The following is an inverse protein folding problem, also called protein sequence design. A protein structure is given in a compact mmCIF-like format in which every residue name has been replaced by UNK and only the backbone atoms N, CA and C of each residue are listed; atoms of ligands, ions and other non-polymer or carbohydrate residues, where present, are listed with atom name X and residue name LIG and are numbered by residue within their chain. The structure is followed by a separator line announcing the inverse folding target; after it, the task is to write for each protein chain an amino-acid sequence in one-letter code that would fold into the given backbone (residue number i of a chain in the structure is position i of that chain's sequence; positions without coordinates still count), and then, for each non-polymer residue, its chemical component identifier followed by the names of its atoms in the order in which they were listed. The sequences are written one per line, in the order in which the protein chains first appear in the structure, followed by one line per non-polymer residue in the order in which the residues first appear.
data_IF_056025182732
#
_entry.id   IF_056025182732
#
_cell.length_a   1.000
_cell.length_b   1.000
_cell.length_c   1.000
_cell.angle_alpha   90.00
_cell.angle_beta   90.00
_cell.angle_gamma   90.00
#
_symmetry.space_group_name_H-M   'P 1'
#
loop_
_entity.id
_entity.type
_entity.pdbx_description
1 polymer ?
#
# COMPACT_ATOMS: atom_id res chain seq x y z
N UNK A 1 24.49 -12.83 31.94
CA UNK A 1 23.45 -13.42 31.34
C UNK A 1 24.09 -13.32 29.86
N UNK A 2 23.35 -13.71 29.14
CA UNK A 2 23.86 -14.20 27.75
C UNK A 2 22.51 -13.54 27.02
N UNK A 3 22.18 -12.46 26.30
CA UNK A 3 20.83 -12.13 25.47
C UNK A 3 20.91 -13.34 24.73
N UNK A 4 19.36 -14.10 24.31
CA UNK A 4 19.24 -15.26 23.52
C UNK A 4 18.77 -14.05 22.05
N UNK A 5 20.03 -14.24 21.23
CA UNK A 5 19.58 -13.76 19.79
C UNK A 5 18.45 -14.27 18.91
N UNK A 6 17.67 -13.76 19.05
CA UNK A 6 15.86 -14.22 18.36
C UNK A 6 16.53 -13.79 16.86
N UNK A 7 16.15 -15.01 16.64
CA UNK A 7 16.67 -15.02 15.10
C UNK A 7 15.17 -14.34 14.57
N UNK A 8 15.48 -13.44 12.81
CA UNK A 8 14.78 -12.67 12.63
C UNK A 8 14.09 -14.09 11.59
N UNK A 9 12.00 -14.13 12.11
CA UNK A 9 11.29 -14.74 11.27
C UNK A 9 11.62 -14.35 9.58
N UNK A 10 11.93 -15.18 9.22
CA UNK A 10 11.74 -14.78 7.76
C UNK A 10 10.29 -15.78 7.03
N UNK A 11 9.71 -14.99 5.89
CA UNK A 11 8.50 -15.90 5.31
C UNK A 11 9.46 -16.88 4.71
N UNK A 12 8.61 -17.99 4.97
CA UNK A 12 8.93 -19.41 3.83
C UNK A 12 7.94 -19.14 2.90
N UNK A 13 8.83 -19.37 1.47
CA UNK A 13 8.41 -18.80 -0.07
C UNK A 13 7.31 -20.16 0.11
N UNK A 14 6.37 -20.40 -0.96
CA UNK A 14 5.17 -21.21 -1.44
C UNK A 14 5.75 -22.42 -1.30
N UNK A 15 5.17 -23.23 -1.31
CA UNK A 15 5.66 -24.87 -2.21
C UNK A 15 5.43 -24.72 -3.69
N UNK A 16 6.77 -25.14 -3.94
CA UNK A 16 6.58 -25.59 -5.95
C UNK A 16 5.43 -26.39 -6.37
N UNK A 17 5.09 -27.10 -5.57
CA UNK A 17 3.76 -27.93 -6.25
C UNK A 17 2.57 -27.42 -6.30
N UNK A 18 2.08 -26.28 -5.80
CA UNK A 18 0.81 -25.55 -5.65
C UNK A 18 0.74 -24.61 -7.23
N UNK A 19 -0.22 -25.13 -7.47
CA UNK A 19 -0.52 -24.43 -8.73
C UNK A 19 -0.10 -22.38 -8.85
N UNK A 20 0.62 -22.27 -9.63
CA UNK A 20 0.72 -20.86 -9.82
C UNK A 20 -0.05 -20.30 -11.16
N UNK A 21 0.03 -18.59 -10.87
CA UNK A 21 -0.94 -18.00 -12.00
C UNK A 21 -0.09 -16.71 -12.11
N UNK A 22 0.38 -16.38 -12.70
CA UNK A 22 1.27 -14.70 -12.69
C UNK A 22 0.00 -13.69 -13.57
N UNK A 23 -0.18 -12.68 -13.06
CA UNK A 23 -0.84 -11.68 -13.51
C UNK A 23 0.24 -10.82 -13.56
N UNK A 24 0.23 -9.58 -14.85
CA UNK A 24 1.06 -8.61 -14.89
C UNK A 24 0.22 -7.85 -15.02
N UNK A 25 0.76 -6.89 -14.09
CA UNK A 25 -0.11 -5.63 -14.44
C UNK A 25 0.71 -4.63 -15.25
N UNK A 26 -0.13 -4.40 -16.26
CA UNK A 26 0.05 -3.49 -17.38
C UNK A 26 1.19 -1.83 -16.73
N UNK A 27 2.11 -1.92 -17.69
CA UNK A 27 2.59 -0.73 -17.15
C UNK A 27 2.30 0.71 -17.97
N UNK A 28 2.34 1.91 -17.01
CA UNK A 28 2.30 2.69 -17.32
C UNK A 28 2.83 3.58 -18.61
N UNK A 29 2.29 3.92 -19.92
CA UNK A 29 2.59 4.26 -20.93
C UNK A 29 3.11 5.73 -21.21
N UNK A 30 2.76 6.54 -19.74
CA UNK A 30 3.30 7.66 -19.56
C UNK A 30 3.54 7.97 -18.42
N UNK A 31 4.67 8.93 -17.84
CA UNK A 31 4.72 9.44 -16.85
C UNK A 31 3.98 10.05 -15.71
N UNK A 32 3.63 9.91 -14.72
CA UNK A 32 2.69 10.29 -14.38
C UNK A 32 2.90 11.62 -13.30
N UNK A 33 4.27 12.40 -13.69
CA UNK A 33 4.69 13.75 -13.24
C UNK A 33 4.95 14.40 -14.23
N UNK A 34 5.15 14.33 -15.91
CA UNK A 34 5.59 14.63 -16.53
C UNK A 34 4.71 14.51 -17.84
N UNK A 35 4.03 13.44 -18.11
CA UNK A 35 3.51 13.04 -19.59
C UNK A 35 4.72 12.64 -20.68
N UNK A 36 5.67 12.63 -19.97
CA UNK A 36 6.77 11.97 -20.83
C UNK A 36 6.55 10.42 -21.52
N UNK A 37 6.63 10.26 -22.92
CA UNK A 37 6.69 8.56 -22.85
C UNK A 37 8.30 7.98 -23.20
N UNK A 38 9.22 8.89 -22.32
CA UNK A 38 10.62 8.44 -22.49
C UNK A 38 10.65 7.54 -21.02
N UNK A 39 10.41 6.28 -20.88
CA UNK A 39 10.02 5.38 -19.33
C UNK A 39 11.16 4.18 -20.06
N UNK A 40 11.99 3.99 -19.12
CA UNK A 40 12.69 2.81 -18.72
C UNK A 40 12.78 2.10 -17.99
N UNK A 41 12.59 0.93 -18.07
CA UNK A 41 12.40 -0.72 -17.28
C UNK A 41 13.60 -0.39 -15.83
N UNK A 42 12.96 -0.29 -14.43
CA UNK A 42 13.98 -0.42 -13.68
C UNK A 42 14.05 -1.62 -12.41
N UNK A 43 12.86 -2.09 -12.85
CA UNK A 43 12.71 -4.01 -12.26
C UNK A 43 11.45 -3.97 -12.13
N UNK A 44 11.18 -5.29 -11.53
CA UNK A 44 9.48 -6.02 -11.09
C UNK A 44 9.63 -6.03 -9.56
N UNK A 45 8.68 -5.62 -9.53
CA UNK A 45 7.84 -6.37 -8.00
C UNK A 45 6.70 -7.30 -8.06
N UNK A 46 7.35 -8.57 -7.36
CA UNK A 46 6.26 -9.36 -7.33
C UNK A 46 5.69 -9.97 -5.86
N UNK A 47 4.31 -9.83 -5.99
CA UNK A 47 4.06 -10.14 -5.31
C UNK A 47 3.16 -11.36 -4.75
N UNK A 48 3.29 -12.27 -3.77
CA UNK A 48 3.05 -13.85 -4.25
C UNK A 48 1.90 -13.63 -3.39
N UNK A 49 0.47 -13.98 -3.28
CA UNK A 49 -0.79 -14.15 -2.62
C UNK A 49 -1.28 -15.61 -2.77
N UNK A 50 -1.34 -16.40 -1.76
CA UNK A 50 -2.61 -17.14 -1.43
C UNK A 50 -3.82 -17.23 -1.76
N UNK A 51 -4.65 -17.77 -2.89
CA UNK A 51 -5.90 -18.02 -2.70
C UNK A 51 -6.15 -19.15 -2.39
N UNK A 52 -7.62 -18.98 -1.81
CA UNK A 52 -8.03 -20.75 -1.21
C UNK A 52 -9.46 -20.33 -2.03
N UNK A 53 -9.07 -21.55 -3.23
CA UNK A 53 -10.35 -22.29 -3.98
C UNK A 53 -10.78 -23.27 -3.22
N UNK A 54 -11.91 -23.71 -3.38
CA UNK A 54 -12.32 -25.18 -2.77
C UNK A 54 -11.79 -26.59 -2.92
N UNK A 55 -11.28 -26.61 -2.22
CA UNK A 55 -10.23 -27.64 -2.43
C UNK A 55 -8.48 -27.96 -2.85
N UNK A 56 -8.45 -26.48 -2.92
CA UNK A 56 -7.34 -26.29 -3.62
C UNK A 56 -6.64 -24.62 -3.64
N UNK A 57 -5.23 -24.82 -3.39
CA UNK A 57 -4.24 -23.60 -3.06
C UNK A 57 -3.95 -22.71 -4.13
N UNK A 58 -4.11 -21.76 -4.69
CA UNK A 58 -3.92 -21.35 -6.14
C UNK A 58 -2.83 -20.12 -5.39
N UNK A 59 -1.68 -20.35 -6.01
CA UNK A 59 -0.50 -18.88 -5.49
C UNK A 59 -0.61 -17.72 -6.76
N UNK A 60 -1.65 -16.78 -6.47
CA UNK A 60 -1.31 -15.86 -7.44
C UNK A 60 -0.04 -14.87 -7.45
N UNK A 61 1.03 -14.55 -8.45
CA UNK A 61 2.36 -13.86 -8.83
C UNK A 61 1.76 -12.44 -9.38
N UNK A 62 1.51 -11.75 -8.44
CA UNK A 62 1.27 -10.25 -9.73
C UNK A 62 2.44 -9.28 -9.55
N UNK A 63 2.73 -9.28 -10.77
CA UNK A 63 3.81 -8.43 -11.06
C UNK A 63 3.66 -7.49 -11.15
N UNK A 64 3.69 -6.49 -11.06
CA UNK A 64 4.54 -4.99 -10.75
C UNK A 64 5.47 -4.82 -11.60
N UNK A 65 5.59 -3.91 -12.43
CA UNK A 65 6.14 -3.20 -13.22
C UNK A 65 6.99 -2.01 -12.83
N UNK A 66 8.00 -1.35 -12.53
CA UNK A 66 8.61 -0.22 -11.89
C UNK A 66 9.23 0.44 -13.51
N UNK A 67 9.04 1.58 -13.54
CA UNK A 67 9.30 2.60 -14.49
C UNK A 67 10.17 3.72 -13.96
N UNK A 68 11.07 4.19 -14.64
CA UNK A 68 11.88 5.32 -14.25
C UNK A 68 11.68 6.15 -15.73
N UNK A 69 11.19 7.65 -15.63
CA UNK A 69 11.28 8.78 -16.58
C UNK A 69 12.43 9.01 -17.12
N UNK A 70 13.13 8.94 -17.96
CA UNK A 70 14.75 9.71 -18.41
C UNK A 70 14.88 11.39 -18.37
N UNK A 71 13.39 12.23 -17.87
CA UNK A 71 12.93 13.54 -18.53
C UNK A 71 13.16 14.13 -17.08
N UNK A 72 12.43 13.46 -16.23
CA UNK A 72 11.87 14.06 -14.88
C UNK A 72 12.73 13.17 -13.60
N UNK A 73 13.52 12.20 -13.88
CA UNK A 73 14.11 10.74 -13.40
C UNK A 73 12.97 10.16 -11.99
N UNK A 74 11.11 10.52 -12.08
CA UNK A 74 10.94 10.24 -11.12
C UNK A 74 10.36 8.66 -11.77
N UNK A 75 10.23 7.94 -10.28
CA UNK A 75 9.81 6.53 -10.43
C UNK A 75 8.18 6.56 -10.79
N UNK A 76 7.75 5.82 -11.72
CA UNK A 76 6.07 5.25 -11.76
C UNK A 76 6.13 3.81 -11.26
N UNK A 77 5.15 3.41 -10.56
CA UNK A 77 4.55 2.21 -10.29
C UNK A 77 3.06 2.07 -10.47
N UNK A 78 2.51 0.98 -11.24
CA UNK A 78 1.21 0.77 -10.85
C UNK A 78 0.77 0.35 -9.63
N UNK A 79 -0.70 1.38 -8.72
CA UNK A 79 -0.68 0.94 -7.68
C UNK A 79 -0.55 -0.64 -6.94
N UNK A 80 -0.17 -0.74 -5.48
CA UNK A 80 -0.40 -2.09 -4.93
C UNK A 80 -1.62 -2.52 -4.86
N UNK A 81 -2.10 -4.30 -5.15
CA UNK A 81 -2.91 -4.72 -5.08
C UNK A 81 -2.96 -4.63 -3.79
N UNK A 82 -4.62 -4.48 -3.30
CA UNK A 82 -5.06 -4.22 -1.63
C UNK A 82 -4.94 -5.31 -0.89
N UNK A 83 -3.91 -5.83 -0.02
CA UNK A 83 -3.93 -7.00 1.26
C UNK A 83 -4.25 -5.99 2.45
N UNK A 84 -5.37 -7.01 2.87
CA UNK A 84 -5.43 -6.72 4.22
C UNK A 84 -4.54 -6.61 4.93
N UNK A 85 -4.16 -5.57 5.66
CA UNK A 85 -2.99 -5.58 7.00
C UNK A 85 -3.53 -6.41 8.03
N UNK A 86 -3.29 -7.52 8.68
CA UNK A 86 -3.83 -8.07 9.90
C UNK A 86 -3.74 -6.43 11.19
N UNK A 87 -5.01 -6.05 11.75
CA UNK A 87 -5.04 -5.26 12.44
C UNK A 87 -3.81 -5.84 13.93
N UNK A 88 -2.45 -4.97 13.77
CA UNK A 88 -2.09 -4.98 15.02
C UNK A 88 -3.19 -5.03 16.45
N UNK A 89 -3.30 -6.14 16.85
CA UNK A 89 -3.53 -5.99 18.44
C UNK A 89 -3.16 -5.01 19.46
N UNK A 90 -3.93 -3.88 19.27
CA UNK A 90 -3.50 -2.74 20.29
C UNK A 90 -3.54 -3.33 21.98
N UNK A 91 -2.36 -3.47 22.70
CA UNK A 91 -1.95 -4.05 24.01
C UNK A 91 -3.11 -2.88 24.83
N UNK A 92 -4.33 -3.20 25.64
CA UNK A 92 -4.44 -2.42 26.32
C UNK A 92 -3.87 -1.35 27.32
N UNK A 93 -3.79 -0.29 26.68
CA UNK A 93 -2.61 0.83 27.96
C UNK A 93 -3.67 1.05 29.02
N UNK A 94 -2.60 0.50 30.36
CA UNK A 94 -3.60 1.16 31.13
C UNK A 94 -3.64 2.12 31.62
N UNK A 95 -4.66 3.20 31.77
CA UNK A 95 -5.44 4.20 31.52
C UNK A 95 -4.63 4.64 32.84
N UNK A 96 -3.75 5.71 33.03
CA UNK A 96 -3.43 6.69 33.99
C UNK A 96 -4.25 7.79 34.00
N UNK A 97 -5.07 7.98 34.81
CA UNK A 97 -6.00 8.86 35.14
C UNK A 97 -5.41 10.27 34.93
N UNK A 98 -5.35 10.94 33.78
CA UNK A 98 -5.60 12.13 33.67
C UNK A 98 -6.81 13.43 33.35
N UNK A 99 -7.01 14.19 33.72
CA UNK A 99 -8.49 14.68 33.70
C UNK A 99 -7.98 16.07 33.29
N UNK A 100 -7.84 15.87 32.05
CA UNK A 100 -7.81 17.77 31.44
C UNK A 100 -8.99 18.26 30.48
N UNK A 101 -9.79 18.26 31.26
CA UNK A 101 -10.77 19.85 31.02
C UNK A 101 -10.82 19.80 29.33
N UNK A 102 -12.14 19.79 28.99
CA UNK A 102 -13.05 20.07 28.22
C UNK A 102 -13.20 21.63 27.60
N UNK A 103 -12.96 22.27 26.72
CA UNK A 103 -13.38 23.77 26.38
C UNK A 103 -14.25 23.43 25.03
N UNK A 104 -15.45 23.16 24.73
CA UNK A 104 -16.94 23.06 24.01
C UNK A 104 -17.19 24.57 24.08
N UNK A 105 -17.38 25.47 22.98
CA UNK A 105 -18.10 26.35 22.58
C UNK A 105 -17.68 27.10 21.10
N UNK A 106 -18.57 27.43 19.98
CA UNK A 106 -19.95 27.18 20.23
C UNK A 106 -19.86 26.92 18.23
N UNK A 107 -20.73 26.80 17.66
CA UNK A 107 -21.66 26.65 16.27
C UNK A 107 -22.55 27.88 16.59
N UNK A 108 -23.40 28.11 15.34
CA UNK A 108 -23.34 28.33 14.19
C UNK A 108 -23.54 29.80 13.59
N UNK A 109 -23.08 29.91 12.34
CA UNK A 109 -24.06 30.84 11.41
C UNK A 109 -23.93 30.69 10.22
N UNK A 110 -24.35 30.65 8.60
CA UNK A 110 -24.69 30.57 7.95
C UNK A 110 -24.70 31.85 6.71
N UNK A 111 -24.76 32.20 5.79
CA UNK A 111 -24.20 33.63 5.12
C UNK A 111 -25.20 34.69 4.78
N UNK A 112 -24.81 35.34 3.97
CA UNK A 112 -25.79 35.48 2.59
C UNK A 112 -25.15 36.29 1.48
N UNK A 113 -24.46 35.96 0.30
CA UNK A 113 -24.46 37.04 -1.02
C UNK A 113 -23.98 37.69 -1.36
N UNK A 114 -23.57 37.61 -2.73
CA UNK A 114 -23.47 38.70 -4.42
C UNK A 114 -22.49 39.66 -4.90
N UNK A 115 -21.73 39.05 -5.74
CA UNK A 115 -21.49 40.17 -6.52
C UNK A 115 -21.27 39.22 -7.91
N UNK A 116 -22.17 39.26 -8.71
CA UNK A 116 -22.79 39.33 -10.05
C UNK A 116 -21.05 39.89 -11.06
N UNK A 117 -20.35 39.56 -11.99
CA UNK A 117 -19.21 39.77 -13.35
C UNK A 117 -19.52 39.38 -14.22
N UNK A 118 -20.34 39.91 -15.00
CA UNK A 118 -20.10 40.11 -16.59
C UNK A 118 -20.76 38.60 -17.28
#
# INVERSE_FOLDING_TARGET
MRAFARKRPVRKAWPKDVERARIVIEAPTACACCGGSRLSKLGEDVTETLEDIPRRFKVIETVREKFTCRDCEAISQAPAPFHATPARLHRPSVAGDDRVRQVRAAHPAEPPEHAVQM
#
